data_IF_280482746173
#
_entry.id   IF_280482746173
#
_cell.length_a   1.000
_cell.length_b   1.000
_cell.length_c   1.000
_cell.angle_alpha   90.00
_cell.angle_beta   90.00
_cell.angle_gamma   90.00
#
_symmetry.space_group_name_H-M   'P 1'
#
loop_
_entity.id
_entity.type
_entity.pdbx_description
1 polymer ?
#
# COMPACT_ATOMS: atom_id res chain seq x y z
N UNK A 1 2.56 2.47 25.62
CA UNK A 1 2.29 0.96 24.67
C UNK A 1 3.68 0.23 25.21
N UNK A 2 3.40 -1.00 25.47
CA UNK A 2 4.84 -2.00 25.76
C UNK A 2 5.85 -1.93 23.92
N UNK A 3 6.57 -2.04 24.78
CA UNK A 3 7.68 -1.56 22.94
C UNK A 3 7.76 -3.21 22.75
N UNK A 4 7.21 -4.47 23.51
CA UNK A 4 6.92 -5.99 22.69
C UNK A 4 5.66 -5.53 22.01
N UNK A 5 4.52 -4.84 21.83
CA UNK A 5 3.48 -4.82 21.23
C UNK A 5 3.73 -3.99 19.83
N UNK A 6 4.76 -2.57 20.01
CA UNK A 6 5.25 -2.06 18.75
C UNK A 6 6.42 -3.23 18.12
N UNK A 7 6.92 -4.20 18.60
CA UNK A 7 8.01 -5.08 17.99
C UNK A 7 7.13 -5.93 16.74
N UNK A 8 5.94 -6.85 17.58
CA UNK A 8 4.27 -7.38 17.16
C UNK A 8 3.92 -6.71 15.79
N UNK A 9 3.23 -5.65 16.29
CA UNK A 9 2.81 -4.64 15.15
C UNK A 9 4.03 -4.47 13.75
N UNK A 10 4.79 -4.18 13.92
CA UNK A 10 5.64 -4.13 13.13
C UNK A 10 6.41 -5.16 12.26
N UNK A 11 6.75 -5.99 12.95
CA UNK A 11 7.24 -7.62 12.67
C UNK A 11 6.02 -7.95 12.01
N UNK A 12 4.13 -8.03 12.44
CA UNK A 12 3.48 -8.43 11.55
C UNK A 12 3.40 -7.83 10.14
N UNK A 13 3.69 -6.68 10.13
CA UNK A 13 3.18 -5.59 8.86
C UNK A 13 4.20 -5.91 7.74
N UNK A 14 5.49 -6.03 8.60
CA UNK A 14 6.75 -5.65 7.36
C UNK A 14 7.67 -6.73 7.34
N UNK A 15 7.14 -8.17 8.09
CA UNK A 15 7.97 -9.39 8.07
C UNK A 15 7.37 -9.89 6.43
N UNK A 16 8.17 -10.35 5.71
CA UNK A 16 7.66 -10.64 4.56
C UNK A 16 7.08 -10.13 3.43
N UNK A 17 7.01 -8.57 3.58
CA UNK A 17 6.55 -7.58 2.74
C UNK A 17 6.61 -7.72 1.07
N UNK A 18 5.82 -7.33 -0.01
CA UNK A 18 5.89 -8.17 -0.89
C UNK A 18 5.09 -6.80 -1.87
N UNK A 19 5.61 -6.67 -2.46
CA UNK A 19 4.76 -5.51 -3.78
C UNK A 19 4.02 -6.01 -4.68
N UNK A 20 2.59 -5.18 -4.64
CA UNK A 20 2.02 -6.12 -5.63
C UNK A 20 1.56 -5.06 -6.11
N UNK A 21 0.82 -4.82 -7.59
CA UNK A 21 0.43 -4.13 -8.72
C UNK A 21 -0.91 -4.17 -8.89
N UNK A 22 -2.00 -3.07 -9.10
CA UNK A 22 -3.19 -3.29 -9.68
C UNK A 22 -3.33 -1.62 -9.99
N UNK A 23 -3.74 -1.88 -11.69
CA UNK A 23 -3.51 -0.80 -12.99
C UNK A 23 -5.31 -0.51 -13.00
N UNK A 24 -5.54 0.69 -13.08
CA UNK A 24 -7.01 0.59 -13.40
C UNK A 24 -6.55 2.10 -13.83
N UNK A 25 -7.88 2.54 -14.68
CA UNK A 25 -8.29 3.82 -14.73
C UNK A 25 -9.17 4.69 -14.06
N UNK A 26 -9.02 5.76 -13.45
CA UNK A 26 -9.91 6.63 -12.04
C UNK A 26 -10.32 7.75 -12.94
N UNK A 27 -11.15 8.07 -12.66
CA UNK A 27 -11.22 9.87 -12.95
C UNK A 27 -10.42 10.97 -11.76
N UNK A 28 -10.27 11.83 -12.38
CA UNK A 28 -9.48 13.01 -11.54
C UNK A 28 -9.90 13.05 -9.69
N UNK A 29 -11.36 13.04 -10.08
CA UNK A 29 -11.84 12.95 -8.82
C UNK A 29 -11.85 12.11 -7.76
N UNK A 30 -11.82 10.85 -8.10
CA UNK A 30 -11.30 9.94 -6.96
C UNK A 30 -9.90 9.70 -6.86
N UNK A 31 -9.05 9.92 -7.74
CA UNK A 31 -7.80 10.17 -7.49
C UNK A 31 -7.38 11.33 -6.41
N UNK A 32 -8.02 12.05 -6.60
CA UNK A 32 -7.90 12.98 -5.50
C UNK A 32 -8.09 13.24 -4.03
N UNK A 33 -9.18 11.91 -4.09
CA UNK A 33 -9.71 11.56 -2.81
C UNK A 33 -8.83 11.10 -1.54
N UNK A 34 -7.60 10.51 -2.03
CA UNK A 34 -5.97 9.44 -1.54
C UNK A 34 -5.43 11.10 -0.82
N UNK A 35 -5.20 10.76 0.66
CA UNK A 35 -4.41 11.80 1.18
C UNK A 35 -3.34 10.56 2.10
N UNK A 36 -1.78 10.74 1.85
CA UNK A 36 -0.48 10.67 2.59
C UNK A 36 -0.72 10.39 4.02
N UNK A 37 -1.12 9.56 4.77
CA UNK A 37 -1.27 8.95 5.68
C UNK A 37 -2.90 8.51 6.78
N UNK A 38 -3.52 8.83 5.00
CA UNK A 38 -4.53 8.06 5.02
C UNK A 38 -5.03 6.90 5.82
N UNK A 39 -5.97 6.33 6.49
CA UNK A 39 -5.87 5.28 6.59
C UNK A 39 -7.15 4.44 5.92
N UNK A 40 -7.81 3.47 4.71
CA UNK A 40 -8.54 3.54 3.91
C UNK A 40 -9.11 1.67 4.38
N UNK A 41 -10.14 1.54 4.08
CA UNK A 41 -10.38 0.19 4.30
C UNK A 41 -11.26 0.15 2.72
N UNK A 42 -10.47 -1.29 2.12
CA UNK A 42 -11.46 -1.99 1.04
C UNK A 42 -12.60 -3.16 2.21
N UNK A 43 -13.44 -3.05 1.74
CA UNK A 43 -14.87 -4.14 2.11
C UNK A 43 -14.60 -5.74 1.16
N UNK A 44 -13.98 -5.39 -0.34
CA UNK A 44 -14.44 -6.21 -1.38
C UNK A 44 -12.76 -7.30 -1.09
N UNK A 45 -12.95 -7.79 -2.08
CA UNK A 45 -11.44 -8.53 -2.30
C UNK A 45 -10.78 -7.52 -2.85
N UNK A 46 -9.17 -7.55 -2.87
CA UNK A 46 -7.99 -7.12 -3.95
C UNK A 46 -7.94 -7.62 -4.49
N UNK A 47 -8.16 -7.91 -5.51
CA UNK A 47 -7.16 -8.58 -6.80
C UNK A 47 -6.42 -7.36 -6.81
N UNK A 48 -4.84 -7.80 -7.13
CA UNK A 48 -3.23 -7.88 -7.74
C UNK A 48 -2.66 -8.56 -8.28
N UNK A 49 -1.75 -7.96 -8.59
CA UNK A 49 -0.27 -8.78 -9.49
C UNK A 49 0.69 -8.81 -8.88
N UNK A 50 1.48 -10.05 -9.39
CA UNK A 50 3.02 -9.95 -8.78
C UNK A 50 4.09 -9.30 -9.41
N UNK A 51 3.47 -9.35 -10.97
CA UNK A 51 3.95 -8.80 -12.40
C UNK A 51 4.20 -7.26 -12.45
N UNK A 52 5.32 -6.78 -12.63
CA UNK A 52 5.28 -5.26 -12.67
C UNK A 52 5.73 -5.16 -14.27
N UNK A 53 4.38 -4.19 -14.89
CA UNK A 53 5.55 -3.62 -15.67
C UNK A 53 5.43 -2.09 -16.28
N UNK A 54 4.82 -2.01 -17.53
CA UNK A 54 4.38 -0.28 -18.09
C UNK A 54 2.68 -0.37 -16.92
N UNK A 55 3.14 0.85 -16.57
CA UNK A 55 1.48 1.68 -15.82
C UNK A 55 0.08 1.35 -17.62
N UNK A 56 -0.36 0.57 -17.16
CA UNK A 56 -1.80 0.31 -17.86
C UNK A 56 -3.08 1.54 -17.41
N UNK A 57 -3.69 2.24 -18.63
CA UNK A 57 -4.28 3.30 -18.08
C UNK A 57 -3.74 4.60 -17.44
N UNK A 58 -4.29 5.17 -16.39
CA UNK A 58 -4.17 6.96 -15.85
C UNK A 58 -3.53 6.06 -14.30
N UNK A 59 -4.07 5.19 -13.92
CA UNK A 59 -3.66 4.72 -12.19
C UNK A 59 -3.45 3.94 -12.05
N UNK A 60 -2.53 3.66 -10.61
CA UNK A 60 -1.78 2.42 -10.37
C UNK A 60 -1.99 2.25 -8.18
N UNK A 61 -2.10 1.28 -8.18
CA UNK A 61 -2.01 1.00 -6.47
C UNK A 61 -1.56 0.28 -6.99
N UNK A 62 0.22 0.79 -6.41
CA UNK A 62 1.40 -0.11 -5.46
C UNK A 62 1.18 -0.67 -4.53
N UNK A 63 0.87 -1.95 -3.75
CA UNK A 63 0.21 -2.19 -2.77
C UNK A 63 1.33 -3.50 -2.12
N UNK A 64 1.70 -3.23 -0.83
CA UNK A 64 2.95 -3.72 -0.08
C UNK A 64 1.88 -4.05 0.43
N UNK A 65 2.14 -5.73 0.96
CA UNK A 65 1.67 -6.55 1.68
C UNK A 65 2.64 -7.82 2.11
N UNK A 66 2.30 -8.47 3.56
CA UNK A 66 3.17 -9.20 4.03
C UNK A 66 1.78 -10.63 3.81
N UNK A 67 0.57 -10.43 3.79
CA UNK A 67 -0.35 -10.99 4.15
C UNK A 67 -1.07 -11.48 2.61
N UNK A 68 -1.15 -11.52 1.35
CA UNK A 68 -1.48 -11.71 0.29
C UNK A 68 -1.96 -13.00 -0.03
N UNK A 69 -2.92 -13.61 -0.58
CA UNK A 69 -2.52 -14.60 -0.77
C UNK A 69 -2.52 -14.94 -2.64
N UNK A 70 -1.30 -15.97 -2.79
CA UNK A 70 -0.88 -16.41 -4.14
C UNK A 70 -2.14 -17.42 -4.54
N UNK A 71 -2.71 -16.81 -5.78
CA UNK A 71 -4.07 -17.53 -6.30
C UNK A 71 -3.37 -17.96 -7.46
N UNK A 72 -2.02 -17.40 -8.34
CA UNK A 72 -1.28 -17.82 -9.25
C UNK A 72 -1.07 -19.95 -9.12
N UNK A 73 -0.94 -20.14 -8.13
CA UNK A 73 -0.30 -21.55 -7.62
C UNK A 73 -2.34 -22.68 -7.93
N UNK A 74 -3.45 -22.08 -7.88
CA UNK A 74 -4.02 -22.92 -8.33
C UNK A 74 -4.39 -23.05 -9.61
N UNK A 75 -4.15 -22.14 -10.82
CA UNK A 75 -4.10 -22.87 -11.79
C UNK A 75 -3.93 -21.88 -12.82
N UNK A 76 -3.72 -22.55 -14.65
CA UNK A 76 -2.56 -21.86 -15.13
C UNK A 76 -3.02 -20.47 -15.70
N UNK A 77 -4.17 -20.43 -15.70
CA UNK A 77 -4.69 -18.86 -15.73
C UNK A 77 -4.18 -17.40 -15.02
N UNK A 78 -4.23 -17.86 -13.58
CA UNK A 78 -3.67 -16.85 -12.41
C UNK A 78 -2.35 -16.76 -12.21
N UNK A 79 -1.56 -17.94 -13.26
CA UNK A 79 -0.67 -18.53 -13.01
C UNK A 79 0.21 -16.93 -14.05
N UNK A 80 -0.37 -16.76 -15.26
CA UNK A 80 0.25 -15.97 -16.51
C UNK A 80 -0.46 -14.39 -15.79
N UNK A 81 -0.80 -14.31 -14.82
CA UNK A 81 -1.22 -13.03 -14.50
C UNK A 81 -0.33 -12.93 -12.83
N UNK A 82 0.24 -14.07 -12.50
CA UNK A 82 1.09 -13.51 -11.61
C UNK A 82 -0.18 -13.15 -10.24
N UNK A 83 -1.61 -13.89 -10.15
CA UNK A 83 -2.61 -13.26 -8.92
C UNK A 83 -2.39 -13.83 -7.99
N UNK A 84 -2.76 -12.22 -6.93
CA UNK A 84 -2.75 -12.30 -5.53
C UNK A 84 -3.77 -12.02 -5.06
N UNK A 85 -4.16 -12.18 -4.11
CA UNK A 85 -5.38 -11.59 -3.51
C UNK A 85 -5.09 -11.13 -2.25
N UNK A 86 -5.92 -10.17 -1.79
CA UNK A 86 -6.25 -10.10 -0.01
C UNK A 86 -7.68 -10.04 0.30
N UNK A 87 -8.20 -11.14 0.97
CA UNK A 87 -9.19 -10.99 1.79
C UNK A 87 -10.39 -9.40 1.90
N UNK A 88 -11.32 -9.83 2.24
CA UNK A 88 -12.18 -8.92 2.46
C UNK A 88 -11.73 -8.53 4.03
N UNK A 89 -12.32 -6.70 3.84
CA UNK A 89 -12.44 -6.23 5.14
C UNK A 89 -10.43 -5.90 5.26
N UNK A 90 -9.83 -5.73 4.49
CA UNK A 90 -8.63 -4.95 4.62
C UNK A 90 -8.12 -3.21 4.73
N UNK A 91 -7.64 -3.33 5.60
CA UNK A 91 -6.99 -1.47 5.64
C UNK A 91 -5.44 -1.27 5.42
N UNK A 92 -5.93 0.07 4.73
CA UNK A 92 -4.07 0.60 4.06
C UNK A 92 -4.26 1.41 4.99
N UNK A 93 -2.55 1.98 4.71
CA UNK A 93 -2.05 3.16 5.15
C UNK A 93 -1.37 4.03 3.43
N UNK A 94 -2.39 5.06 3.27
CA UNK A 94 -1.48 5.59 1.96
C UNK A 94 -0.10 6.21 2.28
N UNK A 95 0.98 5.28 1.81
CA UNK A 95 2.26 5.89 2.43
C UNK A 95 2.96 6.81 1.43
N UNK A 96 2.06 7.21 -0.28
CA UNK A 96 2.87 7.82 -0.84
C UNK A 96 1.88 8.40 -2.20
N UNK A 97 1.88 9.13 -2.60
CA UNK A 97 1.33 9.67 -3.75
C UNK A 97 1.83 10.04 -5.37
N UNK A 98 2.56 9.78 -6.14
CA UNK A 98 3.62 10.26 -7.27
C UNK A 98 2.81 9.84 -8.86
N UNK A 99 2.82 11.17 -9.60
CA UNK A 99 2.11 11.32 -10.47
C UNK A 99 3.39 11.95 -11.53
N UNK A 100 3.45 11.42 -12.71
CA UNK A 100 4.34 11.48 -13.79
C UNK A 100 3.49 12.02 -14.81
N UNK A 101 3.43 12.81 -15.28
CA UNK A 101 2.34 13.14 -16.71
C UNK A 101 1.02 13.36 -16.01
N UNK A 102 0.05 12.26 -16.67
CA UNK A 102 -1.31 11.96 -16.72
C UNK A 102 -1.61 10.89 -15.57
N UNK A 103 -0.38 9.97 -15.49
CA UNK A 103 -0.13 8.67 -14.80
C UNK A 103 -0.08 8.90 -13.26
N UNK A 104 -0.36 8.22 -12.04
CA UNK A 104 -0.73 8.83 -11.03
C UNK A 104 -0.58 7.04 -10.51
N UNK A 105 0.49 7.02 -9.61
CA UNK A 105 0.61 6.05 -8.23
C UNK A 105 0.51 6.41 -7.07
N UNK A 106 -0.76 5.84 -6.23
CA UNK A 106 -0.78 5.42 -4.95
C UNK A 106 -0.01 4.45 -4.45
N UNK A 107 0.48 4.65 -3.30
CA UNK A 107 1.63 3.48 -2.77
C UNK A 107 0.81 3.53 -1.37
N UNK A 108 0.58 1.94 -1.33
CA UNK A 108 -0.36 1.57 0.00
C UNK A 108 0.26 0.27 0.78
N UNK A 109 -0.18 0.52 1.88
CA UNK A 109 0.55 -0.09 2.88
C UNK A 109 -0.48 -1.05 3.61
N UNK A 110 -0.93 -2.48 3.34
CA UNK A 110 -1.88 -3.48 4.01
C UNK A 110 -1.36 -3.40 5.65
N UNK A 111 -2.24 -3.40 6.04
CA UNK A 111 -1.97 -3.26 7.74
C UNK A 111 -3.02 -4.48 8.46
N UNK A 112 -2.32 -4.95 9.59
CA UNK A 112 -3.62 -5.40 10.67
C UNK A 112 -4.41 -4.07 11.24
N UNK A 113 -5.78 -4.64 11.34
CA UNK A 113 -6.64 -4.25 12.10
C UNK A 113 -6.49 -3.69 13.51
N UNK A 114 -5.46 -4.09 14.51
CA UNK A 114 -5.17 -3.85 15.60
C UNK A 114 -4.08 -2.81 15.50
N UNK A 115 -3.78 -2.27 14.13
CA UNK A 115 -2.33 -1.28 14.31
C UNK A 115 -3.12 -0.39 14.10
N UNK A 116 -3.94 -0.28 13.06
CA UNK A 116 -4.23 1.10 12.74
C UNK A 116 -4.43 2.33 13.37
N UNK A 117 -4.40 2.92 14.68
CA UNK A 117 -4.34 3.56 15.63
C UNK A 117 -2.95 3.77 16.08
N UNK A 118 -1.98 3.08 15.76
CA UNK A 118 -0.53 3.07 15.93
C UNK A 118 0.32 3.63 14.60
N UNK A 119 -0.61 3.07 13.55
CA UNK A 119 0.17 3.35 12.53
C UNK A 119 -0.56 4.68 11.65
N UNK A 120 -1.83 4.72 11.96
CA UNK A 120 -1.89 6.23 11.28
C UNK A 120 -1.18 7.12 12.03
N UNK A 121 -0.68 7.27 13.39
CA UNK A 121 -0.05 8.14 14.27
C UNK A 121 1.37 7.79 14.42
N UNK A 122 2.10 7.71 13.27
CA UNK A 122 3.10 7.16 13.33
C UNK A 122 4.16 7.40 12.08
N UNK A 123 5.57 7.22 11.62
CA UNK A 123 6.14 7.19 10.75
C UNK A 123 6.97 6.08 11.37
N UNK A 124 7.88 5.41 10.40
CA UNK A 124 9.26 4.08 10.49
C UNK A 124 10.15 4.43 9.24
N UNK A 125 11.38 4.69 9.93
CA UNK A 125 12.57 4.13 8.80
C UNK A 125 12.44 3.32 7.59
N UNK A 126 11.70 1.86 8.24
CA UNK A 126 10.60 1.45 7.12
C UNK A 126 9.81 1.64 6.12
N UNK A 127 9.20 2.61 6.42
CA UNK A 127 8.24 3.07 5.74
C UNK A 127 9.10 4.05 4.75
N UNK A 128 9.98 4.62 5.04
CA UNK A 128 10.66 5.89 4.45
C UNK A 128 11.39 5.07 3.61
N UNK A 129 12.03 3.77 3.53
CA UNK A 129 13.04 2.93 2.94
C UNK A 129 12.10 2.22 1.48
N UNK A 130 10.92 1.59 2.09
CA UNK A 130 9.99 1.18 0.84
C UNK A 130 9.49 2.16 -0.15
N UNK A 131 9.61 3.47 0.74
CA UNK A 131 8.97 4.97 -0.54
C UNK A 131 10.17 5.24 -1.02
N UNK A 132 10.86 4.73 -0.96
CA UNK A 132 11.99 5.17 -1.83
C UNK A 132 12.35 4.33 -3.07
N UNK A 133 12.30 2.87 -2.26
CA UNK A 133 12.15 2.08 -3.52
C UNK A 133 10.69 2.10 -4.49
N UNK A 134 9.47 2.23 -3.67
CA UNK A 134 8.54 2.36 -4.54
C UNK A 134 8.60 3.39 -5.79
N UNK A 135 9.45 4.53 -5.32
CA UNK A 135 9.32 6.24 -6.11
C UNK A 135 10.55 5.66 -7.28
N UNK A 136 11.51 5.06 -6.94
CA UNK A 136 12.26 4.31 -8.20
C UNK A 136 11.89 3.59 -8.91
N UNK A 137 11.37 2.69 -8.59
CA UNK A 137 10.36 1.61 -8.93
C UNK A 137 9.41 2.06 -10.16
N UNK A 138 8.71 3.17 -9.82
CA UNK A 138 7.67 3.80 -10.69
C UNK A 138 8.57 4.67 -11.80
N UNK A 139 9.37 5.14 -11.21
CA UNK A 139 10.05 6.32 -12.17
C UNK A 139 10.44 5.25 -13.66
N UNK A 140 11.44 3.75 -13.21
CA UNK A 140 11.81 2.63 -14.18
C UNK A 140 11.16 2.47 -14.47
N UNK A 141 9.28 2.18 -14.08
CA UNK A 141 9.12 1.03 -15.02
C UNK A 141 7.94 1.26 -16.06
N UNK A 142 7.43 3.02 -15.51
CA UNK A 142 5.90 4.06 -16.14
C UNK A 142 5.96 3.93 -17.73
N UNK A 143 7.34 3.40 -18.22
CA UNK A 143 7.59 3.65 -19.22
C UNK A 143 8.03 2.17 -20.55
N UNK A 144 7.44 1.38 -19.55
CA UNK A 144 8.06 -0.32 -20.18
C UNK A 144 6.71 -0.44 -20.74
N UNK A 145 6.81 -1.76 -21.33
CA UNK A 145 6.04 -2.46 -22.37
C UNK A 145 4.91 -2.69 -21.24
N UNK A 146 3.55 -2.55 -21.49
CA UNK A 146 2.60 -3.05 -20.89
C UNK A 146 2.54 -4.78 -20.63
N UNK A 147 2.42 -5.32 -19.91
CA UNK A 147 2.23 -6.87 -19.55
C UNK A 147 1.35 -7.49 -20.10
N UNK A 148 0.77 -8.20 -21.81
CA UNK A 148 -0.22 -8.87 -22.15
C UNK A 148 -0.94 -9.49 -21.82
N UNK A 149 -0.57 -10.03 -20.40
CA UNK A 149 -1.50 -11.30 -19.83
C UNK A 149 -2.50 -10.38 -18.73
N UNK A 150 -2.10 -9.05 -18.44
CA UNK A 150 -2.87 -7.95 -18.02
C UNK A 150 -3.38 -7.15 -18.68
N UNK A 151 -3.58 -7.28 -19.76
CA UNK A 151 -4.30 -6.31 -20.79
C UNK A 151 -5.71 -7.23 -21.39
N UNK A 152 -6.31 -7.93 -20.77
CA UNK A 152 -7.70 -8.89 -20.83
C UNK A 152 -8.42 -8.02 -19.86
N UNK A 153 -9.45 -8.15 -20.69
CA UNK A 153 -11.20 -7.61 -20.10
C UNK A 153 -11.57 -8.14 -19.35
N UNK A 154 -11.11 -8.79 -18.73
CA UNK A 154 -11.80 -10.33 -17.24
C UNK A 154 -10.54 -9.47 -16.56
N UNK A 155 -9.65 -8.97 -16.60
CA UNK A 155 -8.48 -8.86 -15.30
C UNK A 155 -9.05 -6.95 -15.36
N UNK A 156 -8.92 -6.22 -16.39
CA UNK A 156 -9.48 -4.83 -15.92
C UNK A 156 -10.72 -4.94 -15.30
N UNK A 157 -11.77 -5.31 -15.84
CA UNK A 157 -13.16 -5.62 -15.11
C UNK A 157 -12.82 -6.29 -13.55
N UNK A 158 -12.03 -6.97 -13.00
CA UNK A 158 -11.59 -7.25 -12.10
C UNK A 158 -11.17 -6.10 -11.12
N UNK A 159 -10.30 -5.44 -11.61
CA UNK A 159 -9.22 -4.41 -11.00
C UNK A 159 -10.02 -2.82 -11.48
N UNK A 160 -11.30 -2.30 -11.97
CA UNK A 160 -12.12 -1.16 -12.16
C UNK A 160 -11.85 -0.35 -10.85
N UNK A 161 -12.93 -0.92 -9.99
CA UNK A 161 -12.87 -0.41 -8.62
C UNK A 161 -12.10 0.33 -7.85
N UNK A 162 -12.71 1.33 -7.43
CA UNK A 162 -11.16 2.41 -6.54
C UNK A 162 -11.49 1.12 -5.60
N UNK A 163 -10.01 1.39 -4.77
CA UNK A 163 -10.22 0.73 -3.43
C UNK A 163 -10.29 1.63 -2.74
N UNK A 164 -10.63 1.17 -1.21
CA UNK A 164 -11.16 2.11 -0.31
C UNK A 164 -12.43 2.81 -0.09
N UNK A 165 -13.19 3.15 -1.23
CA UNK A 165 -13.92 3.82 -1.48
C UNK A 165 -14.87 3.18 -2.50
N UNK A 166 -16.21 4.07 -2.72
CA UNK A 166 -17.68 3.78 -3.84
C UNK A 166 -16.69 4.56 -4.94
N UNK A 167 -17.79 3.75 -6.47
CA UNK A 167 -17.29 5.02 -7.27
C UNK A 167 -17.80 5.58 -7.20
N UNK A 168 -18.67 6.96 -6.34
CA UNK A 168 -19.00 7.85 -6.19
C UNK A 168 -18.11 8.57 -5.62
N UNK A 169 -16.46 7.89 -4.96
CA UNK A 169 -15.52 8.51 -3.97
C UNK A 169 -15.55 8.42 -2.59
N UNK A 170 -17.04 7.72 -1.98
CA UNK A 170 -17.74 7.87 -0.44
C UNK A 170 -16.39 6.63 0.43
N UNK A 171 -15.55 7.27 1.24
CA UNK A 171 -14.50 6.22 1.97
C UNK A 171 -16.09 4.89 2.64
N UNK A 172 -15.21 3.82 2.89
CA UNK A 172 -15.62 2.85 3.73
C UNK A 172 -15.45 3.01 5.18
N UNK A 173 -14.53 3.99 5.45
CA UNK A 173 -13.48 3.67 6.60
C UNK A 173 -13.48 5.19 6.85
N UNK A 174 -14.10 6.03 7.90
CA UNK A 174 -13.80 7.37 8.38
C UNK A 174 -12.64 7.25 9.24
N UNK A 175 -11.60 7.72 8.06
CA UNK A 175 -10.10 8.18 9.34
C UNK A 175 -10.50 9.09 10.02
N UNK A 176 -11.40 9.80 10.59
CA UNK A 176 -11.20 11.14 11.03
C UNK A 176 -11.63 10.64 12.34
N UNK A 177 -12.20 9.79 12.51
CA UNK A 177 -12.12 9.08 13.95
C UNK A 177 -11.39 8.40 14.91
N UNK A 178 -10.07 8.40 13.92
CA UNK A 178 -8.94 7.70 14.98
C UNK A 178 -8.76 8.98 15.58
N UNK A 179 -8.38 8.47 16.60
CA UNK A 179 -7.94 9.56 17.78
C UNK A 179 -6.82 9.76 17.24
N UNK A 180 -6.40 11.31 17.15
CA UNK A 180 -5.16 11.94 16.99
C UNK A 180 -3.81 11.84 17.63
N UNK A 181 -2.91 11.32 17.67
CA UNK A 181 -1.99 11.63 19.00
C UNK A 181 -0.81 12.33 18.10
N UNK A 182 0.00 12.41 19.22
CA UNK A 182 1.49 13.41 18.68
C UNK A 182 2.26 12.66 17.92
N UNK A 183 2.76 12.96 16.63
CA UNK A 183 3.63 12.38 15.66
C UNK A 183 4.21 11.52 16.28
N UNK A 184 4.64 10.14 16.39
CA UNK A 184 5.62 9.30 16.83
C UNK A 184 6.43 8.46 15.68
N UNK A 185 7.98 9.14 15.66
CA UNK A 185 8.96 8.65 14.66
C UNK A 185 9.26 7.17 15.60
N UNK A 186 9.37 6.21 14.23
CA UNK A 186 9.62 4.83 15.03
C UNK A 186 10.90 4.56 14.23
N UNK A 187 11.84 4.25 14.95
CA UNK A 187 13.37 3.91 14.50
C UNK A 187 13.50 2.11 14.61
N UNK A 188 13.65 1.57 13.95
CA UNK A 188 13.61 0.14 13.94
C UNK A 188 15.21 -0.42 12.94
N UNK A 189 15.85 -1.19 14.39
CA UNK A 189 16.42 -2.06 13.69
C UNK A 189 17.04 -3.79 13.76
N UNK A 190 16.54 -3.96 12.67
CA UNK A 190 16.05 -5.57 12.73
C UNK A 190 17.54 -5.97 13.21
N UNK A 191 18.41 -6.14 12.92
CA UNK A 191 19.49 -6.69 12.79
C UNK A 191 20.03 -6.71 14.77
N UNK A 192 19.72 -5.55 15.07
CA UNK A 192 20.00 -5.43 16.62
C UNK A 192 18.46 -5.84 17.42
N UNK A 193 17.20 -5.92 16.62
CA UNK A 193 16.33 -6.39 17.29
C UNK A 193 15.16 -5.16 18.06
N UNK A 194 15.73 -3.66 18.31
CA UNK A 194 15.53 -2.68 18.75
C UNK A 194 14.44 -1.88 18.06
N UNK A 195 13.37 -1.30 18.67
CA UNK A 195 12.75 -0.16 18.07
C UNK A 195 12.98 1.08 19.40
N UNK A 196 12.77 2.23 19.19
CA UNK A 196 13.38 3.57 19.74
C UNK A 196 12.26 3.89 18.56
N UNK A 197 11.59 5.00 20.09
CA UNK A 197 10.20 5.98 19.82
C UNK A 197 10.54 7.61 19.71
N UNK A 198 10.57 8.48 19.02
CA UNK A 198 10.68 9.84 19.23
C UNK A 198 12.02 9.88 19.46
N UNK A 199 13.54 9.34 18.96
CA UNK A 199 14.65 9.81 18.74
C UNK A 199 14.63 11.06 18.24
N UNK A 200 14.65 12.29 18.96
CA UNK A 200 15.37 13.07 18.41
C UNK A 200 16.58 13.32 17.18
N UNK A 201 15.94 13.85 15.94
CA UNK A 201 17.43 13.18 15.01
C UNK A 201 18.95 13.36 15.44
N UNK A 202 19.92 13.16 15.44
CA UNK A 202 20.76 13.69 16.11
C UNK A 202 21.45 15.48 15.57
N UNK A 203 20.72 15.98 14.71
CA UNK A 203 20.94 16.86 14.42
C UNK A 203 20.19 18.43 14.79
N UNK A 204 19.07 17.97 15.38
CA UNK A 204 18.04 18.40 16.40
C UNK A 204 18.72 18.55 18.40
N UNK A 205 19.74 18.54 17.96
CA UNK A 205 20.48 18.75 19.84
C UNK A 205 20.24 20.11 19.91
N UNK A 206 19.34 21.18 19.50
CA UNK A 206 20.26 22.62 20.37
C UNK A 206 18.65 22.96 20.63
#
# INVERSE_FOLDING_TARGET
>A
MKNSRLKSIYNDTFSGLKLYYRDTDLPDNLISNYKIGQIIQEKGFTDMTSIGGGLSGNFRYLIASAHAKDLSKFNPDSAKIGHFLLDTIAYFKVLDIQKIGNQTQVFLLNIPDNSILLLKNSSSNLEDEIIEKARRKFESKIHLALVPELQTESWKERTKSPLGMSDNGEFFFDDSKIKVESPKRIEINIEKKTIEVNKKPWWKIW
#
